data_IF_200726364908
#
_entry.id   IF_200726364908
#
_cell.length_a   1.000
_cell.length_b   1.000
_cell.length_c   1.000
_cell.angle_alpha   90.00
_cell.angle_beta   90.00
_cell.angle_gamma   90.00
#
_symmetry.space_group_name_H-M   'P 1'
#
loop_
_entity.id
_entity.type
_entity.pdbx_description
1 polymer ?
#
# COMPACT_ATOMS: atom_id res chain seq x y z
N UNK A 1 -20.24 9.37 -20.72
CA UNK A 1 -19.58 10.34 -19.26
C UNK A 1 -19.04 11.23 -19.62
N UNK A 2 -18.98 12.61 -19.14
CA UNK A 2 -17.91 13.72 -19.96
C UNK A 2 -16.64 12.76 -18.94
N UNK A 3 -15.82 12.93 -19.08
CA UNK A 3 -14.51 12.40 -18.21
C UNK A 3 -14.08 13.51 -17.77
N UNK A 4 -14.31 13.63 -16.39
CA UNK A 4 -13.90 15.23 -16.32
C UNK A 4 -12.10 14.77 -15.47
N UNK A 5 -12.02 15.52 -15.92
CA UNK A 5 -10.08 15.11 -15.00
C UNK A 5 -10.42 16.20 -13.54
N UNK A 6 -10.05 15.55 -12.75
CA UNK A 6 -10.02 16.27 -11.07
C UNK A 6 -8.64 16.87 -10.60
N UNK A 7 -8.91 17.61 -10.04
CA UNK A 7 -7.50 18.50 -9.35
C UNK A 7 -6.85 18.15 -8.27
N UNK A 8 -6.25 16.86 -7.92
CA UNK A 8 -6.22 15.87 -6.82
C UNK A 8 -4.97 16.62 -5.73
N UNK A 9 -4.32 17.69 -6.51
CA UNK A 9 -3.54 18.75 -5.62
C UNK A 9 -4.12 19.15 -4.98
N UNK A 10 -5.66 19.67 -5.28
CA UNK A 10 -5.93 20.67 -4.09
C UNK A 10 -6.43 19.91 -2.67
N UNK A 11 -6.54 18.65 -2.97
CA UNK A 11 -7.28 17.84 -2.43
C UNK A 11 -6.25 17.79 -0.72
N UNK A 12 -5.44 18.11 -0.08
CA UNK A 12 -4.46 18.35 1.16
C UNK A 12 -4.79 19.70 1.31
N UNK A 13 -5.60 20.94 0.58
CA UNK A 13 -6.21 21.78 0.96
C UNK A 13 -7.73 22.04 1.26
N UNK A 14 -8.08 20.85 1.08
CA UNK A 14 -9.75 21.06 1.73
C UNK A 14 -9.85 20.14 3.13
N UNK A 15 -11.10 21.17 3.49
CA UNK A 15 -11.49 20.52 4.69
C UNK A 15 -11.70 18.85 4.89
N UNK A 16 -11.84 18.17 3.91
CA UNK A 16 -12.18 16.89 3.36
C UNK A 16 -11.02 15.79 4.29
N UNK A 17 -9.42 16.56 3.63
CA UNK A 17 -8.70 16.05 3.58
C UNK A 17 -8.28 16.03 4.96
N UNK A 18 -8.69 16.95 6.09
CA UNK A 18 -8.04 17.40 7.46
C UNK A 18 -9.15 16.30 8.59
N UNK A 19 -10.49 16.20 7.77
CA UNK A 19 -11.79 14.91 8.26
C UNK A 19 -11.06 13.48 8.47
N UNK A 20 -10.37 13.33 6.77
CA UNK A 20 -9.58 11.87 6.75
C UNK A 20 -8.61 11.60 7.56
N UNK A 21 -7.84 12.54 8.15
CA UNK A 21 -6.77 12.18 9.23
C UNK A 21 -7.21 12.79 10.20
N UNK A 22 -8.44 13.64 10.51
CA UNK A 22 -8.70 12.89 12.17
C UNK A 22 -9.24 11.83 12.23
N UNK A 23 -10.41 11.22 11.45
CA UNK A 23 -11.26 9.83 11.03
C UNK A 23 -9.77 8.79 11.41
N UNK A 24 -8.86 8.94 10.42
CA UNK A 24 -7.68 8.22 10.83
C UNK A 24 -6.81 7.97 12.38
N UNK A 25 -6.79 9.44 12.65
CA UNK A 25 -6.43 9.56 14.57
C UNK A 25 -7.44 8.91 15.32
N UNK A 26 -8.84 9.27 15.37
CA UNK A 26 -9.67 8.55 16.05
C UNK A 26 -9.88 7.30 16.17
N UNK A 27 -9.11 6.38 15.22
CA UNK A 27 -8.92 4.87 14.51
C UNK A 27 -7.90 4.71 15.28
N UNK A 28 -7.20 5.22 15.51
CA UNK A 28 -5.36 4.77 16.33
C UNK A 28 -5.85 4.83 17.66
N UNK A 29 -6.90 6.01 18.35
CA UNK A 29 -6.43 6.35 19.67
C UNK A 29 -7.72 4.95 20.37
N UNK A 30 -8.45 4.80 19.64
CA UNK A 30 -9.38 3.60 19.87
C UNK A 30 -8.28 1.89 20.52
N UNK A 31 -8.70 1.43 22.05
CA UNK A 31 -7.66 0.33 22.33
C UNK A 31 -9.00 -0.50 22.27
N UNK A 32 -10.22 -0.41 21.72
CA UNK A 32 -11.15 -1.39 21.84
C UNK A 32 -11.54 -1.95 20.46
N UNK A 33 -10.32 -1.62 19.07
CA UNK A 33 -10.56 -2.12 17.93
C UNK A 33 -10.11 -3.28 17.68
N UNK A 34 -10.40 -4.52 17.00
CA UNK A 34 -9.68 -4.70 16.29
C UNK A 34 -8.61 -4.35 15.30
N UNK A 35 -7.72 -5.80 14.96
CA UNK A 35 -6.86 -5.53 13.96
C UNK A 35 -7.57 -5.13 12.51
N UNK A 36 -8.78 -5.92 12.43
CA UNK A 36 -9.37 -5.67 11.39
C UNK A 36 -9.79 -4.29 10.62
N UNK A 37 -10.41 -3.59 11.79
CA UNK A 37 -10.85 -1.69 11.50
C UNK A 37 -9.76 -1.17 11.06
N UNK A 38 -8.44 -1.26 11.16
CA UNK A 38 -7.17 -0.54 10.85
C UNK A 38 -6.75 -1.46 9.34
N UNK A 39 -7.08 -2.47 8.92
CA UNK A 39 -6.54 -3.21 7.69
C UNK A 39 -8.00 -2.57 7.08
N UNK A 40 -9.32 -2.69 7.65
CA UNK A 40 -10.42 -1.51 6.72
C UNK A 40 -10.21 -0.40 6.54
N UNK A 41 -10.00 0.39 6.99
CA UNK A 41 -9.64 1.44 6.88
C UNK A 41 -8.27 2.51 5.72
N UNK A 42 -7.45 1.43 5.90
CA UNK A 42 -6.02 1.44 5.33
C UNK A 42 -6.34 0.87 3.78
N UNK A 43 -6.90 -0.22 3.57
CA UNK A 43 -7.91 -0.82 2.21
C UNK A 43 -8.10 0.04 1.87
N UNK A 44 -9.42 0.68 2.63
CA UNK A 44 -9.93 2.19 1.70
C UNK A 44 -8.88 2.83 1.45
N UNK A 45 -7.97 3.20 2.37
CA UNK A 45 -7.52 4.96 1.77
C UNK A 45 -5.65 4.39 1.51
N UNK A 46 -5.11 3.41 0.82
CA UNK A 46 -4.16 2.76 0.09
C UNK A 46 -3.47 4.36 -0.22
N UNK A 47 -3.97 5.04 -1.05
CA UNK A 47 -2.97 5.98 -1.91
C UNK A 47 -2.47 6.93 -0.65
N UNK A 48 -3.25 7.59 0.36
CA UNK A 48 -3.31 8.54 1.24
C UNK A 48 -2.01 7.79 2.50
N UNK A 49 -2.11 6.37 2.80
CA UNK A 49 -1.28 5.94 4.05
C UNK A 49 -0.04 5.18 3.13
N UNK A 50 -0.30 4.13 2.64
CA UNK A 50 0.15 3.07 1.76
C UNK A 50 1.57 3.35 0.46
N UNK A 51 0.79 3.92 0.00
CA UNK A 51 1.21 4.14 -1.74
C UNK A 51 2.38 5.62 -1.14
N UNK A 52 3.24 4.98 -2.55
CA UNK A 52 4.16 6.64 -2.56
C UNK A 52 3.46 7.03 -4.09
N UNK A 53 4.88 7.74 -4.56
CA UNK A 53 4.62 8.41 -5.42
C UNK A 53 4.22 7.52 -7.21
N UNK A 54 4.64 6.32 -7.22
CA UNK A 54 5.21 5.96 -8.11
C UNK A 54 4.24 4.32 -8.14
N UNK A 55 3.56 3.73 -7.14
CA UNK A 55 2.89 3.02 -6.66
C UNK A 55 1.44 3.67 -7.49
N UNK A 56 0.85 2.55 -8.18
CA UNK A 56 -0.42 2.55 -9.07
C UNK A 56 -1.67 1.50 -8.69
N UNK A 57 -1.47 0.45 -7.69
CA UNK A 57 -1.94 -0.41 -7.19
C UNK A 57 -1.39 -0.50 -5.94
N UNK A 58 -2.58 -1.28 -4.78
CA UNK A 58 -2.90 -1.70 -3.84
C UNK A 58 -3.98 -2.97 -3.50
N UNK A 59 -3.51 -4.05 -3.12
CA UNK A 59 -3.68 -5.16 -3.14
C UNK A 59 -4.63 -5.53 -1.81
N UNK A 60 -5.51 -5.96 -1.17
CA UNK A 60 -5.72 -6.73 0.13
C UNK A 60 -5.81 -8.14 0.27
N UNK A 61 -5.38 -8.46 0.92
CA UNK A 61 -5.35 -10.33 1.24
C UNK A 61 -4.77 -10.98 0.23
N UNK A 62 -3.74 -10.37 -0.31
CA UNK A 62 -3.63 -11.29 -1.80
C UNK A 62 -2.72 -12.80 -0.88
N UNK A 63 -3.28 -13.95 -1.87
CA UNK A 63 -3.00 -15.43 -1.24
C UNK A 63 -1.71 -15.61 -1.57
N UNK A 64 -0.62 -16.28 -0.86
CA UNK A 64 0.52 -16.65 -1.53
C UNK A 64 0.31 -18.65 -1.39
N UNK A 65 -0.08 -18.82 -2.62
CA UNK A 65 -0.38 -20.29 -2.36
C UNK A 65 -1.48 -20.50 -1.80
N UNK A 66 -2.26 -21.34 -1.01
CA UNK A 66 -3.36 -21.77 -0.20
C UNK A 66 -3.01 -21.73 1.11
N UNK A 67 -1.57 -21.30 1.76
CA UNK A 67 -1.25 -21.40 3.19
C UNK A 67 -0.86 -20.15 3.42
N UNK A 68 -0.91 -18.91 2.46
CA UNK A 68 -0.53 -17.76 3.60
C UNK A 68 -1.25 -16.63 2.39
N UNK A 69 -1.59 -15.58 3.42
CA UNK A 69 -1.93 -13.87 2.74
C UNK A 69 -1.22 -12.98 3.55
N UNK A 70 -1.43 -12.17 2.44
CA UNK A 70 -0.77 -10.96 3.01
C UNK A 70 -1.69 -9.47 3.38
N UNK A 71 -1.33 -8.49 4.40
CA UNK A 71 -2.39 -7.77 4.69
C UNK A 71 -2.35 -6.96 3.84
N UNK A 72 -1.26 -6.55 2.55
CA UNK A 72 -1.20 -5.86 1.68
C UNK A 72 0.00 -6.41 0.94
N UNK A 73 -0.41 -5.62 -0.62
CA UNK A 73 0.63 -5.73 -1.45
C UNK A 73 1.12 -4.78 -1.91
N UNK A 74 1.72 -3.74 -1.79
CA UNK A 74 2.27 -2.40 -3.06
C UNK A 74 2.28 -2.23 -4.16
N UNK A 75 2.08 -2.09 -5.52
CA UNK A 75 3.02 -2.12 -6.45
C UNK A 75 2.76 -1.46 -6.94
N UNK A 76 4.44 -1.05 -7.36
CA UNK A 76 5.30 0.31 -7.52
C UNK A 76 5.91 0.14 -9.04
N UNK A 77 5.72 1.07 -10.08
CA UNK A 77 6.38 0.75 -11.25
C UNK A 77 7.97 0.70 -10.77
N UNK A 78 9.08 0.19 -11.29
CA UNK A 78 10.40 -0.31 -11.78
C UNK A 78 11.01 0.21 -12.26
N UNK A 79 10.38 0.68 -13.71
CA UNK A 79 11.46 1.39 -14.58
C UNK A 79 11.59 0.28 -15.52
N UNK A 80 13.03 0.38 -15.88
CA UNK A 80 13.74 -0.50 -16.96
C UNK A 80 13.84 -2.25 -16.41
N UNK A 81 14.10 -2.06 -14.57
CA UNK A 81 13.88 -3.18 -13.48
C UNK A 81 13.10 -3.58 -13.31
N UNK A 82 11.64 -3.37 -14.10
CA UNK A 82 10.51 -4.08 -13.77
C UNK A 82 9.28 -3.54 -12.34
N UNK A 83 8.85 -4.43 -12.24
CA UNK A 83 7.50 -4.05 -10.90
C UNK A 83 8.30 -4.15 -10.03
N UNK A 84 7.96 -3.83 -8.79
CA UNK A 84 8.78 -3.61 -7.11
C UNK A 84 7.29 -4.04 -6.70
N UNK A 85 7.27 -5.10 -5.44
CA UNK A 85 6.15 -5.30 -4.81
C UNK A 85 6.59 -5.17 -3.12
N UNK A 86 5.87 -4.32 -2.39
CA UNK A 86 6.20 -4.51 -1.27
C UNK A 86 4.67 -5.02 -0.59
N UNK A 87 5.38 -6.22 0.04
CA UNK A 87 4.25 -7.23 0.89
C UNK A 87 4.42 -7.04 2.54
N UNK A 88 2.74 -6.06 2.54
CA UNK A 88 2.95 -5.65 4.27
C UNK A 88 2.42 -6.79 5.29
N UNK A 89 2.65 -6.39 6.06
CA UNK A 89 2.05 -7.77 7.29
C UNK A 89 1.81 -6.38 8.28
N UNK A 90 0.63 -6.35 8.81
CA UNK A 90 0.14 -5.02 9.76
C UNK A 90 -0.58 -5.93 10.86
N UNK A 91 0.00 -5.62 12.31
CA UNK A 91 -0.32 -5.72 13.87
C UNK A 91 -1.26 -4.86 14.02
N UNK A 92 -1.80 -4.83 15.78
CA UNK A 92 -2.72 -3.91 15.85
C UNK A 92 -1.28 -2.51 16.26
N UNK A 93 -1.92 -1.76 16.54
CA UNK A 93 -1.23 -0.22 16.79
C UNK A 93 -0.88 -0.28 18.69
N UNK A 94 -1.92 -0.96 19.06
CA UNK A 94 -1.65 -1.21 20.48
C UNK A 94 -0.49 -2.63 20.95
N UNK A 95 -0.41 -3.31 20.16
CA UNK A 95 0.70 -4.32 20.45
C UNK A 95 1.79 -3.74 20.44
N UNK A 96 2.49 -4.33 21.72
CA UNK A 96 4.24 -4.09 22.37
C UNK A 96 4.91 -4.78 21.54
N UNK A 97 5.96 -4.45 21.03
CA UNK A 97 7.04 -4.56 20.59
C UNK A 97 8.17 -5.82 21.50
N UNK A 98 7.87 -5.46 22.54
CA UNK A 98 9.01 -6.09 23.50
C UNK A 98 8.80 -6.23 24.55
N UNK A 99 8.51 -7.19 25.57
CA UNK A 99 8.42 -7.48 26.99
C UNK A 99 9.28 -6.98 27.85
N UNK A 100 8.87 -6.86 29.56
CA UNK A 100 9.24 -6.69 29.98
C UNK A 100 11.13 -7.19 30.51
N UNK A 101 11.00 -8.13 29.97
CA UNK A 101 13.13 -8.55 29.71
C UNK A 101 13.53 -8.56 28.47
N UNK A 102 12.64 -7.33 27.70
CA UNK A 102 13.40 -6.61 26.40
C UNK A 102 13.53 -7.92 25.32
N UNK A 103 12.42 -9.03 25.69
CA UNK A 103 12.44 -10.21 24.31
C UNK A 103 11.02 -9.71 23.88
N UNK A 104 11.21 -10.06 22.13
CA UNK A 104 10.66 -10.18 21.20
C UNK A 104 8.85 -10.34 21.79
N UNK A 105 7.47 -9.62 21.91
CA UNK A 105 6.59 -10.27 22.55
C UNK A 105 6.10 -11.74 21.33
N UNK A 106 5.00 -12.38 21.79
CA UNK A 106 5.06 -13.32 20.87
C UNK A 106 4.05 -13.27 19.57
N UNK A 107 3.50 -12.06 19.53
CA UNK A 107 2.61 -10.86 18.16
C UNK A 107 3.48 -10.73 17.29
N UNK A 108 4.58 -10.05 17.90
CA UNK A 108 6.09 -9.54 17.42
C UNK A 108 6.51 -10.77 16.37
N UNK A 109 6.79 -11.76 17.24
CA UNK A 109 7.46 -12.78 16.94
C UNK A 109 6.43 -13.30 15.57
N UNK A 110 5.27 -13.38 15.91
CA UNK A 110 4.48 -14.05 14.63
C UNK A 110 4.30 -13.32 13.86
N UNK A 111 4.84 -12.08 13.55
CA UNK A 111 4.71 -10.98 12.51
C UNK A 111 5.92 -11.40 11.53
N UNK A 112 7.35 -11.56 12.51
CA UNK A 112 8.72 -11.58 11.85
C UNK A 112 8.09 -13.02 11.21
N UNK A 113 7.83 -14.03 11.85
CA UNK A 113 7.26 -15.94 11.07
C UNK A 113 6.47 -15.73 9.99
N UNK A 114 5.53 -14.61 9.74
CA UNK A 114 4.95 -14.44 8.44
C UNK A 114 5.25 -14.19 7.49
N UNK A 115 6.53 -13.11 7.25
CA UNK A 115 6.93 -12.07 6.62
C UNK A 115 8.53 -13.64 5.77
N UNK A 116 9.14 -14.33 7.09
CA UNK A 116 10.03 -15.46 6.91
C UNK A 116 9.13 -16.46 5.73
N UNK A 117 7.80 -16.73 6.40
CA UNK A 117 7.43 -17.59 5.72
C UNK A 117 6.62 -17.53 4.32
N UNK A 118 6.48 -16.38 3.99
CA UNK A 118 5.78 -15.66 2.87
C UNK A 118 7.78 -15.12 2.37
N UNK A 119 8.60 -15.29 2.32
CA UNK A 119 9.88 -15.58 1.85
C UNK A 119 9.78 -16.80 1.40
N UNK A 120 10.17 -17.89 2.41
CA UNK A 120 10.46 -19.39 2.11
C UNK A 120 9.34 -19.98 0.44
N UNK A 121 7.90 -19.06 0.72
CA UNK A 121 6.93 -19.58 -0.24
C UNK A 121 7.91 -19.20 -1.87
N UNK A 122 7.85 -17.66 -1.78
CA UNK A 122 8.31 -16.95 -3.04
C UNK A 122 9.94 -17.40 -3.61
N UNK A 123 10.53 -18.13 -2.94
CA UNK A 123 11.78 -18.68 -3.15
C UNK A 123 11.60 -20.35 -3.46
N UNK A 124 10.77 -21.12 -3.22
CA UNK A 124 10.35 -22.44 -3.21
C UNK A 124 9.57 -22.30 -4.50
N UNK A 125 8.22 -21.32 -4.87
CA UNK A 125 7.35 -21.84 -5.53
C UNK A 125 8.06 -20.44 -6.65
N UNK A 126 8.49 -20.42 -7.50
CA UNK A 126 9.24 -19.33 -8.72
C UNK A 126 8.03 -19.18 -9.88
N UNK A 127 8.02 -20.58 -10.22
CA UNK A 127 6.86 -20.87 -11.24
C UNK A 127 5.66 -19.89 -10.70
N UNK A 128 4.67 -19.84 -9.33
CA UNK A 128 3.72 -19.15 -8.89
C UNK A 128 4.00 -17.65 -8.68
N UNK A 129 5.40 -17.45 -8.24
CA UNK A 129 5.73 -16.12 -8.16
C UNK A 129 5.84 -15.29 -9.17
N UNK A 130 6.04 -15.97 -10.51
CA UNK A 130 6.14 -15.65 -12.01
C UNK A 130 4.62 -14.61 -12.55
N UNK A 131 3.95 -16.10 -11.87
CA UNK A 131 2.23 -15.70 -12.54
C UNK A 131 1.51 -14.87 -11.78
N UNK A 132 2.17 -15.09 -10.21
CA UNK A 132 1.17 -13.52 -9.07
C UNK A 132 1.88 -12.67 -8.88
N UNK A 133 3.47 -12.28 -8.99
CA UNK A 133 4.05 -11.36 -8.70
C UNK A 133 4.80 -11.05 -10.04
N UNK A 134 4.71 -11.18 -11.23
CA UNK A 134 5.52 -10.93 -12.63
C UNK A 134 6.59 -9.62 -12.53
N UNK A 135 7.43 -9.64 -12.87
CA UNK A 135 8.93 -9.35 -12.58
C UNK A 135 9.92 -9.42 -13.35
N UNK A 136 10.99 -8.55 -13.68
CA UNK A 136 12.14 -9.23 -14.42
C UNK A 136 13.18 -10.11 -13.56
N UNK A 137 12.98 -9.82 -12.02
CA UNK A 137 14.37 -10.36 -11.28
C UNK A 137 13.66 -10.81 -10.32
N UNK A 138 13.36 -12.34 -9.99
CA UNK A 138 12.49 -12.98 -8.74
C UNK A 138 13.64 -13.63 -7.43
N UNK A 139 14.41 -12.86 -7.02
CA UNK A 139 15.50 -12.54 -6.15
C UNK A 139 14.92 -12.13 -5.15
N UNK A 140 14.95 -13.19 -4.21
CA UNK A 140 13.93 -12.68 -2.91
C UNK A 140 14.78 -12.05 -1.78
N UNK A 141 16.34 -12.30 -1.63
CA UNK A 141 17.06 -11.95 -0.45
C UNK A 141 18.13 -11.20 -0.77
N UNK A 142 18.63 -10.74 -2.24
CA UNK A 142 19.48 -9.95 -2.54
C UNK A 142 19.42 -9.63 -3.53
N UNK A 143 19.54 -8.11 -3.98
CA UNK A 143 18.84 -7.37 -5.46
C UNK A 143 17.38 -7.42 -5.72
N UNK A 144 16.72 -7.89 -4.57
CA UNK A 144 15.17 -7.79 -4.50
C UNK A 144 14.07 -7.11 -5.55
N UNK A 145 13.22 -7.35 -6.23
CA UNK A 145 12.12 -6.77 -6.70
C UNK A 145 11.41 -6.61 -5.76
N UNK A 146 11.11 -7.13 -4.38
CA UNK A 146 10.38 -7.81 -2.97
C UNK A 146 11.10 -7.28 -2.08
N UNK A 147 9.82 -6.01 -0.99
CA UNK A 147 10.42 -5.40 -0.23
C UNK A 147 9.26 -5.72 0.88
N UNK A 148 9.58 -5.87 1.92
CA UNK A 148 8.50 -6.71 3.02
C UNK A 148 8.65 -5.46 4.19
N UNK A 149 7.40 -5.40 4.63
CA UNK A 149 7.71 -4.47 5.80
C UNK A 149 6.61 -4.51 6.49
N UNK A 150 6.62 -4.59 8.23
CA UNK A 150 5.51 -4.90 9.35
C UNK A 150 5.37 -3.48 9.65
N UNK A 151 4.19 -2.79 10.37
CA UNK A 151 3.09 -2.12 10.82
C UNK A 151 2.74 -2.82 11.66
N UNK A 152 3.48 -2.16 12.80
CA UNK A 152 3.02 -2.57 14.45
C UNK A 152 3.71 -1.83 15.67
N UNK A 153 2.15 -1.60 16.01
CA UNK A 153 2.28 -0.58 17.80
C UNK A 153 2.31 0.56 17.21
N UNK A 154 2.86 1.51 18.17
CA UNK A 154 2.75 3.02 18.49
C UNK A 154 4.54 3.82 18.81
N UNK A 155 4.73 4.68 18.32
CA UNK A 155 5.85 5.52 18.40
C UNK A 155 5.78 5.12 19.76
N UNK A 156 7.55 5.13 20.59
CA UNK A 156 7.88 5.36 21.25
C UNK A 156 8.77 6.03 21.70
N UNK A 157 9.10 7.33 23.04
CA UNK A 157 10.67 7.26 22.68
C UNK A 157 11.38 6.89 23.69
N UNK A 158 11.53 5.40 23.80
CA UNK A 158 12.29 4.62 24.69
C UNK A 158 13.54 4.48 23.30
N UNK A 159 14.72 4.83 24.02
CA UNK A 159 15.92 4.57 23.08
C UNK A 159 16.30 3.08 22.75
N UNK A 160 16.34 1.66 23.68
CA UNK A 160 16.69 0.27 23.59
C UNK A 160 15.24 -0.06 23.02
N UNK A 161 14.21 0.36 22.58
CA UNK A 161 13.34 -0.47 21.95
C UNK A 161 13.65 -0.07 20.55
N UNK A 162 13.52 1.21 20.14
CA UNK A 162 14.02 1.82 18.84
C UNK A 162 15.10 1.02 18.37
N UNK A 163 16.07 1.26 19.28
CA UNK A 163 17.83 0.23 18.50
C UNK A 163 17.23 -1.26 18.83
N UNK A 164 16.72 -2.09 19.45
CA UNK A 164 16.34 -3.28 18.80
C UNK A 164 15.34 -3.95 17.98
N UNK A 165 14.01 -3.01 17.45
CA UNK A 165 13.87 -3.02 16.74
C UNK A 165 14.79 -2.64 15.33
N UNK A 166 15.28 -1.74 15.01
CA UNK A 166 16.41 -1.33 14.14
C UNK A 166 17.47 -2.52 14.07
N UNK A 167 17.70 -2.64 14.75
CA UNK A 167 18.76 -4.10 14.97
C UNK A 167 18.05 -5.15 14.11
N UNK A 168 16.88 -5.60 14.35
CA UNK A 168 15.96 -6.58 13.82
C UNK A 168 15.66 -6.30 12.28
N UNK A 169 15.35 -5.42 12.27
CA UNK A 169 14.71 -4.75 10.87
C UNK A 169 16.21 -4.92 9.62
N UNK A 170 17.10 -4.49 10.33
CA UNK A 170 18.62 -4.47 9.33
C UNK A 170 18.89 -6.34 9.31
N UNK A 171 18.96 -6.76 10.69
CA UNK A 171 19.34 -8.18 10.68
C UNK A 171 18.59 -9.30 9.66
N UNK A 172 17.22 -8.73 9.19
CA UNK A 172 16.10 -9.63 8.61
C UNK A 172 15.62 -8.93 7.07
N UNK A 173 16.41 -7.45 6.93
CA UNK A 173 16.33 -6.55 5.94
C UNK A 173 14.87 -6.56 5.58
N UNK A 174 14.24 -5.75 6.49
CA UNK A 174 12.49 -5.64 6.64
C UNK A 174 12.68 -4.37 7.08
N UNK A 175 11.62 -3.62 6.96
CA UNK A 175 11.16 -2.31 6.97
C UNK A 175 10.32 -2.32 8.81
N UNK A 176 10.36 -2.18 9.22
CA UNK A 176 9.00 -2.32 10.59
C UNK A 176 9.31 -0.76 10.85
N UNK A 177 8.02 -0.44 10.91
CA UNK A 177 7.22 0.95 11.31
C UNK A 177 6.31 1.04 12.32
N UNK A 178 5.87 1.79 12.94
CA UNK A 178 4.64 2.17 13.88
C UNK A 178 3.74 2.88 12.95
N UNK A 179 2.41 2.84 13.64
CA UNK A 179 0.96 3.25 12.58
C UNK A 179 1.41 4.86 12.91
N UNK A 180 2.47 5.62 13.67
CA UNK A 180 2.36 7.05 13.79
C UNK A 180 3.50 7.31 12.60
N UNK A 181 4.07 6.45 12.09
CA UNK A 181 4.94 6.76 11.08
C UNK A 181 3.76 6.86 9.62
N UNK A 182 2.70 6.10 9.14
CA UNK A 182 1.82 6.22 8.45
C UNK A 182 1.13 7.89 8.44
N UNK A 183 0.59 8.08 9.96
CA UNK A 183 0.50 9.24 9.92
C UNK A 183 0.79 10.89 9.43
N UNK A 184 2.17 10.30 9.62
CA UNK A 184 3.37 11.25 8.92
C UNK A 184 3.81 11.39 7.86
N UNK A 185 3.49 10.04 7.51
CA UNK A 185 3.41 10.37 5.78
C UNK A 185 1.92 11.06 5.09
N UNK A 186 0.76 11.20 5.99
CA UNK A 186 -0.56 11.09 5.09
C UNK A 186 0.28 13.12 5.94
N UNK A 187 0.06 13.27 7.24
CA UNK A 187 0.43 14.57 7.32
C UNK A 187 1.28 15.27 6.19
N UNK A 188 2.28 15.29 6.38
CA UNK A 188 3.34 15.80 5.31
C UNK A 188 3.14 15.63 3.75
N UNK A 189 1.81 15.15 3.65
CA UNK A 189 2.24 15.12 2.17
C UNK A 189 1.24 16.27 1.85
N UNK A 190 1.83 16.84 1.11
CA UNK A 190 2.20 18.42 0.67
C UNK A 190 0.99 18.41 -0.78
N UNK A 191 0.98 17.65 -1.50
CA UNK A 191 -0.22 17.79 -2.61
C UNK A 191 0.02 15.78 -3.01
N UNK A 192 -1.47 15.57 -3.79
CA UNK A 192 -1.31 14.48 -4.80
C UNK A 192 -1.51 14.99 -6.06
N UNK A 193 -0.46 14.22 -6.99
CA UNK A 193 -0.10 14.10 -8.38
C UNK A 193 -1.30 14.43 -9.38
N UNK A 194 -1.74 15.67 -9.75
CA UNK A 194 -2.89 15.38 -10.87
C UNK A 194 -2.62 14.02 -12.18
N UNK A 195 -1.85 13.65 -11.72
CA UNK A 195 -1.32 12.50 -13.06
C UNK A 195 -0.35 11.42 -12.64
N UNK A 196 -0.51 10.17 -13.20
CA UNK A 196 -0.02 9.38 -12.30
C UNK A 196 1.54 9.14 -13.08
N UNK A 197 2.50 9.29 -12.26
CA UNK A 197 4.41 9.09 -12.57
C UNK A 197 4.69 7.91 -12.81
N UNK A 198 3.95 6.71 -13.61
CA UNK A 198 4.12 5.35 -14.18
C UNK A 198 5.21 6.05 -15.47
N UNK A 199 6.79 5.72 -15.32
CA UNK A 199 7.29 6.09 -16.52
C UNK A 199 7.69 4.83 -17.39
N UNK A 200 6.52 4.33 -18.59
CA UNK A 200 6.88 3.28 -19.53
C UNK A 200 5.79 4.62 -20.72
N UNK A 201 6.45 3.36 -22.20
CA UNK A 201 6.42 4.05 -23.62
C UNK A 201 4.91 3.78 -23.64
N UNK A 202 4.36 3.17 -23.13
CA UNK A 202 2.75 3.25 -23.13
C UNK A 202 1.66 4.36 -22.20
N UNK A 203 2.61 4.70 -21.08
CA UNK A 203 1.98 5.56 -20.58
C UNK A 203 2.12 6.85 -21.39
N UNK A 204 2.75 7.08 -22.30
CA UNK A 204 3.07 8.04 -23.18
C UNK A 204 1.81 8.13 -23.98
N UNK A 205 1.27 7.30 -24.24
CA UNK A 205 0.04 7.41 -25.33
C UNK A 205 -1.17 6.94 -24.67
N UNK A 206 -1.27 7.09 -23.37
CA UNK A 206 -2.78 7.30 -22.29
C UNK A 206 -3.18 8.58 -22.67
N UNK A 207 -4.40 8.68 -22.75
CA UNK A 207 -5.52 9.76 -22.60
C UNK A 207 -4.91 10.50 -21.18
N UNK A 208 -5.11 11.61 -21.14
CA UNK A 208 -4.80 12.39 -19.89
C UNK A 208 -5.60 12.37 -18.59
N UNK A 209 -7.60 11.71 -19.42
CA UNK A 209 -8.43 11.27 -18.46
C UNK A 209 -7.72 10.12 -17.43
N UNK A 210 -6.83 9.01 -18.03
CA UNK A 210 -6.74 7.80 -17.72
C UNK A 210 -5.92 7.85 -16.72
N UNK A 211 -4.83 9.17 -17.08
CA UNK A 211 -3.61 8.79 -16.14
C UNK A 211 -3.82 9.78 -14.99
N UNK A 212 -5.48 10.86 -14.72
CA UNK A 212 -6.01 11.37 -13.82
C UNK A 212 -6.34 10.36 -13.05
N UNK A 213 -7.09 9.38 -13.61
CA UNK A 213 -7.94 8.21 -12.92
C UNK A 213 -6.59 7.17 -11.94
N UNK A 214 -6.07 7.05 -12.76
CA UNK A 214 -4.97 6.30 -12.10
C UNK A 214 -4.26 7.17 -10.89
N UNK A 215 -3.99 8.17 -10.99
CA UNK A 215 -3.66 8.54 -9.57
C UNK A 215 -4.93 9.12 -8.67
N UNK A 216 -6.05 8.33 -8.93
CA UNK A 216 -7.10 8.77 -7.74
C UNK A 216 -7.07 8.77 -6.21
N UNK A 217 -6.57 9.71 -5.68
CA UNK A 217 -6.83 9.40 -4.34
C UNK A 217 -7.24 8.40 -3.58
N UNK A 218 -8.46 8.34 -3.83
CA UNK A 218 -9.45 7.88 -3.45
C UNK A 218 -9.40 6.35 -3.98
N UNK A 219 -8.89 5.74 -4.72
CA UNK A 219 -8.99 4.63 -5.26
C UNK A 219 -8.57 3.42 -3.75
N UNK A 220 -9.12 2.56 -3.53
CA UNK A 220 -9.56 1.20 -3.12
C UNK A 220 -8.38 0.35 -3.10
N UNK A 221 -8.20 -0.56 -2.10
CA UNK A 221 -6.96 -1.61 -2.46
C UNK A 221 -8.14 -2.45 -3.65
N UNK A 222 -7.51 -3.31 -4.24
CA UNK A 222 -8.06 -4.68 -4.89
C UNK A 222 -7.98 -5.95 -4.43
N UNK A 223 -9.06 -6.75 -4.37
CA UNK A 223 -8.90 -7.72 -3.78
C UNK A 223 -7.77 -9.06 -4.55
N UNK A 224 -7.57 -10.12 -3.91
CA UNK A 224 -6.97 -10.81 -4.75
C UNK A 224 -7.43 -11.64 -6.00
N UNK A 225 -8.59 -11.56 -6.12
CA UNK A 225 -9.59 -11.95 -7.11
C UNK A 225 -9.23 -11.09 -8.77
N UNK A 226 -9.40 -10.04 -7.80
CA UNK A 226 -9.36 -8.81 -9.50
C UNK A 226 -7.91 -8.93 -9.63
N UNK A 227 -7.06 -9.01 -8.96
CA UNK A 227 -5.55 -9.14 -9.29
C UNK A 227 -5.33 -10.58 -10.27
N UNK A 228 -5.52 -11.56 -9.49
CA UNK A 228 -5.78 -12.90 -10.53
C UNK A 228 -6.28 -12.72 -11.62
N UNK A 229 -7.48 -11.82 -11.80
CA UNK A 229 -8.07 -11.77 -13.14
C UNK A 229 -6.89 -11.05 -14.30
N UNK A 230 -6.24 -10.12 -13.57
CA UNK A 230 -5.31 -8.82 -14.66
C UNK A 230 -4.55 -10.33 -15.21
N UNK A 231 -3.85 -11.43 -14.85
CA UNK A 231 -2.77 -12.03 -15.52
C UNK A 231 -3.31 -13.05 -16.04
N UNK A 232 -4.26 -13.21 -16.56
CA UNK A 232 -4.58 -14.48 -17.30
C UNK A 232 -4.60 -14.36 -18.81
N UNK A 233 -3.89 -13.27 -18.87
CA UNK A 233 -3.30 -12.56 -19.64
C UNK A 233 -1.89 -12.73 -20.02
N UNK A 234 -1.11 -13.88 -20.14
CA UNK A 234 0.16 -13.72 -20.09
C UNK A 234 1.35 -12.40 -20.46
N UNK A 235 1.66 -11.91 -19.26
CA UNK A 235 2.85 -10.75 -19.44
C UNK A 235 3.85 -10.78 -18.59
N UNK A 236 5.04 -9.79 -19.00
CA UNK A 236 5.83 -9.67 -18.14
C UNK A 236 6.17 -8.40 -17.00
N UNK A 237 6.19 -7.41 -18.01
CA UNK A 237 5.55 -5.75 -18.08
C UNK A 237 4.50 -5.09 -17.57
N UNK A 238 4.21 -3.96 -17.06
CA UNK A 238 3.05 -3.63 -17.16
C UNK A 238 2.63 -3.19 -18.62
N UNK A 239 1.48 -4.10 -19.41
CA UNK A 239 1.03 -3.42 -20.13
C UNK A 239 -0.47 -2.53 -20.78
N UNK A 240 -0.43 -1.98 -21.31
CA UNK A 240 -1.60 -0.61 -21.85
C UNK A 240 -2.53 -1.67 -21.78
N UNK A 241 -3.26 -2.58 -21.30
CA UNK A 241 -4.46 -3.48 -21.72
C UNK A 241 -4.27 -3.82 -20.10
N UNK A 242 -3.51 -3.58 -19.33
CA UNK A 242 -3.07 -4.04 -18.00
C UNK A 242 -4.26 -2.65 -16.85
N UNK A 243 -3.59 -1.79 -17.62
CA UNK A 243 -4.09 0.16 -17.06
C UNK A 243 -5.89 -0.28 -17.02
N UNK A 244 -6.21 -0.88 -18.54
CA UNK A 244 -7.61 -0.63 -18.85
C UNK A 244 -8.65 -1.55 -18.14
N UNK A 245 -8.08 -3.17 -17.40
CA UNK A 245 -8.48 -3.72 -16.72
C UNK A 245 -8.42 -2.97 -14.96
N UNK A 246 -7.59 -2.55 -14.83
CA UNK A 246 -6.98 -1.75 -13.18
C UNK A 246 -8.44 -0.72 -12.88
N UNK A 247 -8.45 0.23 -14.07
CA UNK A 247 -9.31 1.48 -14.28
C UNK A 247 -10.78 1.05 -14.47
N UNK A 248 -10.98 -0.31 -15.18
CA UNK A 248 -12.26 -1.24 -15.08
C UNK A 248 -12.96 -1.43 -13.77
N UNK A 249 -11.99 -2.50 -12.77
CA UNK A 249 -11.96 -2.69 -11.68
C UNK A 249 -11.77 -2.34 -10.23
N UNK A 250 -11.60 -0.44 -10.36
CA UNK A 250 -11.19 0.65 -9.43
C UNK A 250 -12.60 0.53 -8.63
N UNK A 251 -12.76 0.53 -7.67
CA UNK A 251 -13.29 0.91 -6.63
C UNK A 251 -12.96 2.23 -5.81
N UNK A 252 -13.64 2.99 -5.42
CA UNK A 252 -13.51 4.46 -4.37
C UNK A 252 -13.95 4.22 -3.19
N UNK A 253 -13.86 4.88 -2.10
CA UNK A 253 -13.81 5.04 -1.09
C UNK A 253 -14.85 6.04 -0.64
N UNK A 254 -16.28 6.24 -0.12
CA UNK A 254 -17.00 7.45 0.50
C UNK A 254 -16.76 8.66 0.31
N UNK A 255 -15.26 8.92 1.27
CA UNK A 255 -14.80 10.45 0.62
C UNK A 255 -14.99 10.83 -0.84
N UNK A 256 -14.57 9.88 -1.76
CA UNK A 256 -14.54 10.52 -3.24
C UNK A 256 -15.97 11.28 -3.65
N UNK A 257 -17.08 10.86 -2.93
CA UNK A 257 -18.17 11.52 -3.45
C UNK A 257 -18.46 13.20 -2.68
N UNK A 258 -17.77 13.35 -1.52
CA UNK A 258 -17.71 14.54 -0.61
C UNK A 258 -16.83 15.17 -1.18
N UNK A 259 -15.38 14.97 -2.00
CA UNK A 259 -14.52 15.62 -2.90
C UNK A 259 -15.27 16.10 -4.18
N UNK A 260 -16.06 15.67 -4.95
CA UNK A 260 -16.54 15.99 -6.00
C UNK A 260 -17.61 16.91 -5.79
N UNK A 261 -18.31 17.09 -4.68
CA UNK A 261 -19.07 18.03 -3.88
C UNK A 261 -18.21 19.42 -3.85
N UNK A 262 -17.24 19.22 -3.05
CA UNK A 262 -16.07 20.15 -2.80
C UNK A 262 -15.27 21.32 -3.59
N UNK A 263 -14.81 20.18 -4.96
CA UNK A 263 -14.47 20.52 -5.93
C UNK A 263 -15.23 21.19 -6.98
N UNK A 264 -16.49 20.71 -7.26
CA UNK A 264 -17.61 21.51 -8.24
C UNK A 264 -17.32 23.32 -7.36
N UNK A 265 -17.80 23.09 -5.97
CA UNK A 265 -17.70 24.43 -5.22
C UNK A 265 -16.91 25.53 -5.43
N UNK A 266 -15.64 25.05 -5.71
CA UNK A 266 -14.37 25.84 -6.10
C UNK A 266 -14.08 25.95 -7.24
N UNK A 267 -14.74 25.18 -8.41
CA UNK A 267 -14.77 25.55 -9.49
C UNK A 267 -15.74 26.91 -10.48
N UNK A 268 -16.65 27.35 -9.33
CA UNK A 268 -17.61 27.90 -9.74
C UNK A 268 -17.11 29.25 -9.55
N UNK A 269 -16.17 29.89 -8.46
CA UNK A 269 -15.64 31.15 -7.85
C UNK A 269 -14.59 31.78 -8.63
#
# INVERSE_FOLDING_TARGET
MDIMIYDWESLVRLPLYRKILDDWCALLNNNQLKEGAYHDFLAANPAIFLMGRNAYLAISKLKLGSEYETDFVVVTEGYSDGTMYELIEIESPHTVLFDKSGKPTAKFNAALQQIRDWRRFLMHNKSILHRMLPTINTRIVSDSRFRFKIIIGRRTDDLEVLEKRRQISEEVNIEIISFDRLTEIARNRSFFWNYSDIFSAEMDRLDPEKKNELANPFAQCISDSQWKGFWKKKSFHFYPRMIDEILRSRTYNSFFDEFRKQSQLVGMG
#
